data_IF_193932513512
#
_entry.id   IF_193932513512
#
_cell.length_a   1.000
_cell.length_b   1.000
_cell.length_c   1.000
_cell.angle_alpha   90.00
_cell.angle_beta   90.00
_cell.angle_gamma   90.00
#
_symmetry.space_group_name_H-M   'P 1'
#
loop_
_entity.id
_entity.type
_entity.pdbx_description
1 polymer ?
#
# COMPACT_ATOMS: atom_id res chain seq x y z
N UNK A 1 8.78 5.52 -23.13
CA UNK A 1 8.57 5.53 -21.74
C UNK A 1 7.21 6.43 -21.47
N UNK A 2 7.02 7.79 -22.34
CA UNK A 2 6.59 9.04 -21.29
C UNK A 2 4.75 8.63 -21.26
N UNK A 3 4.43 7.33 -21.51
CA UNK A 3 2.90 7.48 -21.38
C UNK A 3 2.37 7.60 -19.97
N UNK A 4 2.99 7.19 -18.87
CA UNK A 4 2.53 7.17 -17.37
C UNK A 4 2.54 8.52 -17.08
N UNK A 5 3.38 9.31 -17.35
CA UNK A 5 3.59 10.65 -16.74
C UNK A 5 2.24 11.56 -17.17
N UNK A 6 1.85 10.94 -18.06
CA UNK A 6 0.45 11.85 -18.45
C UNK A 6 -1.09 11.76 -18.08
N UNK A 7 -1.23 10.45 -17.23
CA UNK A 7 -2.18 9.98 -16.40
C UNK A 7 -2.41 9.69 -14.96
N UNK A 8 -1.80 10.17 -14.34
CA UNK A 8 -1.59 10.04 -12.63
C UNK A 8 -1.48 11.51 -12.23
N UNK A 9 -2.02 12.20 -12.26
CA UNK A 9 -1.26 13.61 -11.20
C UNK A 9 -1.00 13.22 -9.78
N UNK A 10 -1.31 12.42 -8.82
CA UNK A 10 -0.54 11.84 -7.71
C UNK A 10 0.61 11.80 -7.84
N UNK A 11 1.21 10.43 -9.01
CA UNK A 11 2.06 9.87 -9.42
C UNK A 11 3.50 11.14 -9.65
N UNK A 12 2.62 11.83 -10.93
CA UNK A 12 3.83 12.74 -11.18
C UNK A 12 4.02 13.66 -10.08
N UNK A 13 3.02 14.81 -9.38
CA UNK A 13 3.92 15.45 -8.10
C UNK A 13 4.26 14.50 -6.93
N UNK A 14 3.98 12.89 -6.57
CA UNK A 14 4.61 12.63 -5.79
C UNK A 14 6.09 12.23 -6.23
N UNK A 15 6.54 12.26 -7.25
CA UNK A 15 7.67 11.94 -7.84
C UNK A 15 8.60 13.39 -7.92
N UNK A 16 7.83 14.88 -7.93
CA UNK A 16 8.72 16.20 -7.98
C UNK A 16 8.74 15.87 -6.40
N UNK A 17 8.24 16.05 -5.63
CA UNK A 17 8.41 15.73 -4.29
C UNK A 17 9.54 15.38 -3.45
N UNK A 18 9.59 13.78 -4.25
CA UNK A 18 10.78 12.81 -3.90
C UNK A 18 11.73 13.06 -4.08
N UNK A 19 12.22 13.95 -5.68
CA UNK A 19 13.01 14.24 -5.99
C UNK A 19 13.92 15.68 -4.86
N UNK A 20 12.76 16.34 -4.08
CA UNK A 20 13.29 17.60 -3.34
C UNK A 20 13.98 16.86 -1.85
N UNK A 21 13.21 15.43 -1.52
CA UNK A 21 13.16 14.86 -0.56
C UNK A 21 14.87 13.95 -0.35
N UNK A 22 14.87 13.76 -1.37
CA UNK A 22 16.13 12.47 -2.03
C UNK A 22 17.51 13.53 -2.20
N UNK A 23 17.80 14.49 -2.50
CA UNK A 23 18.40 15.87 -2.10
C UNK A 23 18.92 15.92 -1.35
N UNK A 24 17.75 16.46 -0.75
CA UNK A 24 18.25 16.68 1.03
C UNK A 24 18.74 15.45 1.64
N UNK A 25 19.11 14.42 0.83
CA UNK A 25 19.09 13.20 1.83
C UNK A 25 20.66 13.23 0.76
N UNK A 26 21.46 12.70 1.74
CA UNK A 26 23.29 12.30 1.07
C UNK A 26 23.18 11.24 0.71
N UNK A 27 22.63 9.95 1.13
CA UNK A 27 22.02 8.31 0.23
C UNK A 27 20.54 7.88 0.78
N UNK A 28 19.86 7.69 0.65
CA UNK A 28 19.10 7.10 0.72
C UNK A 28 19.09 5.09 0.54
N UNK A 29 19.47 4.69 1.99
CA UNK A 29 19.58 3.42 1.82
C UNK A 29 18.61 2.31 1.54
N UNK A 30 18.83 1.01 1.73
CA UNK A 30 17.56 -0.14 0.89
C UNK A 30 16.59 0.39 2.39
N UNK A 31 16.79 0.54 3.25
CA UNK A 31 15.74 0.83 4.32
C UNK A 31 15.13 1.76 4.28
N UNK A 32 15.69 3.09 3.86
CA UNK A 32 14.89 4.25 3.40
C UNK A 32 14.00 4.34 2.63
N UNK A 33 14.92 3.56 0.91
CA UNK A 33 13.50 2.94 0.09
C UNK A 33 12.88 2.06 0.04
N UNK A 34 12.36 1.55 1.31
CA UNK A 34 10.95 1.05 1.95
C UNK A 34 10.22 1.50 2.36
N UNK A 35 10.81 2.25 3.50
CA UNK A 35 9.76 3.43 4.10
C UNK A 35 9.12 4.67 2.85
N UNK A 36 10.11 4.62 1.96
CA UNK A 36 9.39 6.10 1.05
C UNK A 36 8.27 5.13 0.34
N UNK A 37 8.90 3.93 -0.41
CA UNK A 37 8.00 2.80 -0.91
C UNK A 37 6.33 2.46 -0.32
N UNK A 38 6.56 2.72 1.07
CA UNK A 38 5.15 2.10 1.79
C UNK A 38 4.32 3.59 2.32
N UNK A 39 5.17 4.94 2.16
CA UNK A 39 4.43 5.92 2.60
C UNK A 39 3.75 6.16 1.14
N UNK A 40 4.46 6.01 0.03
CA UNK A 40 3.37 6.49 -1.43
C UNK A 40 2.56 5.42 -1.19
N UNK A 41 2.13 4.24 -1.12
CA UNK A 41 1.03 3.55 -1.12
C UNK A 41 0.15 4.01 -0.17
N UNK A 42 0.85 4.50 0.85
CA UNK A 42 -0.12 5.51 2.44
C UNK A 42 -0.54 6.28 1.35
N UNK A 43 0.29 7.32 0.88
CA UNK A 43 -0.73 8.25 0.58
C UNK A 43 -1.64 8.87 -0.16
N UNK A 44 -1.17 7.48 -1.64
CA UNK A 44 -2.21 7.36 -2.44
C UNK A 44 -3.27 6.69 -2.25
N UNK A 45 -3.45 6.08 -1.22
CA UNK A 45 -4.45 5.13 -0.74
C UNK A 45 -5.57 5.80 0.27
N UNK A 46 -5.05 7.04 0.44
CA UNK A 46 -5.16 8.00 1.30
C UNK A 46 -6.26 9.13 0.97
N UNK A 47 -5.27 9.71 -0.53
CA UNK A 47 -5.88 10.59 -1.26
C UNK A 47 -6.98 10.31 -2.19
N UNK A 48 -7.16 9.07 -2.82
CA UNK A 48 -7.65 8.40 -3.79
C UNK A 48 -8.45 7.70 -4.04
N UNK A 49 -8.07 6.78 -2.52
CA UNK A 49 -8.45 5.48 -2.19
C UNK A 49 -8.32 4.15 -3.32
N UNK A 50 -7.06 4.46 -4.15
CA UNK A 50 -6.59 3.79 -5.41
C UNK A 50 -5.44 3.04 -5.24
N UNK A 51 -5.23 1.75 -5.53
CA UNK A 51 -4.26 0.88 -5.25
C UNK A 51 -3.31 1.63 -6.14
N UNK A 52 -2.08 1.29 -5.69
CA UNK A 52 -0.81 1.32 -6.30
C UNK A 52 -0.37 -0.16 -6.58
N UNK A 53 0.57 0.38 -7.88
CA UNK A 53 1.07 -1.15 -9.00
C UNK A 53 2.63 -0.77 -8.30
N UNK A 54 3.18 -2.12 -9.07
CA UNK A 54 4.61 -2.12 -9.09
C UNK A 54 5.18 -1.20 -10.38
N UNK A 55 4.94 -1.36 -11.11
CA UNK A 55 5.07 -0.39 -12.19
C UNK A 55 5.39 1.00 -11.77
N UNK A 56 3.89 1.51 -11.47
CA UNK A 56 3.96 2.95 -10.99
C UNK A 56 4.98 3.72 -9.67
N UNK A 57 5.19 2.63 -9.18
CA UNK A 57 6.45 2.66 -7.85
C UNK A 57 7.90 2.83 -8.63
N UNK A 58 8.26 1.60 -9.60
CA UNK A 58 9.22 1.87 -10.17
C UNK A 58 9.20 2.47 -11.41
N UNK A 59 8.32 3.72 -11.83
CA UNK A 59 8.47 4.67 -12.12
C UNK A 59 8.65 6.33 -11.32
N UNK A 60 8.24 6.00 -10.29
CA UNK A 60 8.18 7.09 -9.24
C UNK A 60 9.48 7.21 -8.97
N UNK A 61 10.38 5.52 -8.83
CA UNK A 61 11.56 6.16 -7.78
C UNK A 61 12.85 5.59 -8.97
N UNK A 62 12.53 5.97 -10.04
CA UNK A 62 13.03 5.31 -10.87
C UNK A 62 13.82 3.89 -10.52
N UNK A 63 13.54 3.54 -10.23
CA UNK A 63 14.05 1.50 -9.93
C UNK A 63 13.68 0.57 -11.10
N UNK A 64 14.31 -0.46 -11.01
CA UNK A 64 13.76 -1.67 -11.87
C UNK A 64 12.49 -2.34 -11.29
N UNK A 65 11.86 -2.93 -12.25
CA UNK A 65 10.33 -3.28 -11.65
C UNK A 65 10.42 -4.63 -10.55
N UNK A 66 11.91 -5.43 -10.71
CA UNK A 66 12.46 -6.46 -10.36
C UNK A 66 12.53 -5.95 -8.93
N UNK A 67 13.42 -5.06 -8.74
CA UNK A 67 14.27 -4.50 -7.00
C UNK A 67 13.04 -3.73 -6.62
N UNK A 68 11.65 -3.09 -7.13
CA UNK A 68 10.68 -2.79 -6.30
C UNK A 68 10.02 -3.74 -5.78
N UNK A 69 9.53 -5.23 -6.51
CA UNK A 69 9.10 -6.16 -6.40
C UNK A 69 9.18 -7.03 -5.04
N UNK A 70 10.59 -7.03 -4.78
CA UNK A 70 11.20 -7.32 -3.90
C UNK A 70 10.76 -6.37 -2.60
N UNK A 71 11.06 -5.52 -2.42
CA UNK A 71 10.20 -4.48 -1.37
C UNK A 71 9.18 -4.49 -1.46
N UNK A 72 8.48 -5.29 -2.17
CA UNK A 72 6.72 -4.71 -2.05
C UNK A 72 6.48 -6.09 -1.56
N UNK A 73 6.90 -7.25 -1.59
CA UNK A 73 6.97 -8.92 -1.19
C UNK A 73 7.30 -8.48 0.71
N UNK A 74 8.73 -7.98 0.43
CA UNK A 74 9.05 -7.48 2.46
C UNK A 74 7.93 -6.95 2.72
N UNK A 75 7.80 -6.09 2.20
CA UNK A 75 5.98 -4.86 3.02
C UNK A 75 4.85 -5.77 3.28
N UNK A 76 4.58 -6.73 2.21
CA UNK A 76 3.75 -7.47 2.64
C UNK A 76 4.05 -8.55 3.44
N UNK A 77 4.86 -9.51 3.99
CA UNK A 77 5.65 -10.16 4.88
C UNK A 77 5.69 -9.91 5.82
N UNK A 78 5.95 -8.35 6.32
CA UNK A 78 5.94 -7.84 7.13
C UNK A 78 4.59 -7.33 7.72
N UNK A 79 3.67 -7.16 6.59
CA UNK A 79 2.09 -6.91 6.99
C UNK A 79 1.81 -5.44 7.32
N UNK A 80 2.66 -4.75 6.57
CA UNK A 80 2.75 -3.47 5.91
C UNK A 80 1.69 -3.05 4.71
N UNK A 81 1.66 -3.27 4.05
CA UNK A 81 0.38 -3.61 3.15
C UNK A 81 0.20 -5.42 2.77
N UNK A 82 -1.04 -4.87 1.82
CA UNK A 82 -1.27 -6.22 1.41
C UNK A 82 -2.49 -5.66 -0.19
N UNK A 83 -2.28 -7.10 -0.76
CA UNK A 83 -3.02 -6.73 -2.27
C UNK A 83 -4.18 -6.36 -2.22
N UNK A 84 -4.88 -4.92 -3.11
CA UNK A 84 -5.92 -4.44 -3.21
C UNK A 84 -6.93 -5.01 -4.10
N UNK A 85 -7.95 -5.87 -3.52
CA UNK A 85 -8.89 -6.52 -5.12
C UNK A 85 -8.13 -8.23 -5.21
N UNK A 86 -8.48 -8.82 -4.34
CA UNK A 86 -9.35 -10.00 -4.83
C UNK A 86 -8.82 -11.10 -3.91
N UNK A 87 -10.02 -12.12 -3.47
CA UNK A 87 -9.76 -13.00 -2.17
C UNK A 87 -8.53 -14.18 -3.51
N UNK A 88 -8.10 -14.77 -2.85
CA UNK A 88 -7.20 -16.09 -2.93
C UNK A 88 -7.11 -15.92 -4.30
N UNK A 89 -8.08 -16.30 -5.52
CA UNK A 89 -8.07 -17.02 -6.55
C UNK A 89 -8.28 -16.00 -8.01
N UNK A 90 -7.80 -15.20 -7.49
CA UNK A 90 -8.31 -14.15 -8.83
C UNK A 90 -6.53 -13.47 -9.19
N UNK A 91 -6.34 -14.13 -10.29
CA UNK A 91 -4.58 -14.18 -10.69
C UNK A 91 -4.70 -13.06 -11.78
N UNK A 92 -4.82 -11.71 -11.77
CA UNK A 92 -4.52 -10.79 -12.52
C UNK A 92 -3.00 -10.45 -12.78
N UNK A 93 -2.33 -10.61 -14.17
CA UNK A 93 -0.73 -10.16 -14.37
C UNK A 93 -0.33 -9.17 -13.73
N UNK A 94 -0.89 -8.35 -13.16
CA UNK A 94 -0.31 -7.72 -11.89
C UNK A 94 -1.18 -7.00 -10.78
N UNK A 95 -0.49 -7.54 -9.17
CA UNK A 95 -0.59 -7.45 -8.28
C UNK A 95 -1.04 -6.06 -7.55
N UNK A 96 -1.82 -5.49 -7.78
CA UNK A 96 -1.94 -3.96 -6.87
C UNK A 96 -1.89 -4.27 -5.49
N UNK A 97 -1.51 -3.16 -4.65
CA UNK A 97 -1.12 -2.52 -3.26
C UNK A 97 -1.65 -1.68 -2.76
N UNK A 98 -2.31 -2.13 -1.53
CA UNK A 98 -2.51 -0.65 -0.54
C UNK A 98 -1.97 -1.01 1.10
N UNK A 99 -2.51 0.16 1.04
CA UNK A 99 -1.96 -0.10 3.35
C UNK A 99 -3.18 -0.98 3.76
N UNK A 100 -2.14 -2.10 4.80
CA UNK A 100 -3.28 -3.07 5.12
C UNK A 100 -4.24 -2.34 6.10
N UNK A 101 -5.03 -2.60 6.29
CA UNK A 101 -6.32 -1.54 7.14
C UNK A 101 -5.82 -2.15 8.79
N UNK A 102 -5.50 -1.28 9.40
CA UNK A 102 -5.61 -1.75 11.17
C UNK A 102 -7.06 -2.34 11.53
N UNK A 103 -7.02 -3.40 11.91
CA UNK A 103 -7.76 -4.80 12.33
C UNK A 103 -7.99 -4.15 14.06
N UNK A 104 -8.87 -3.15 14.03
CA UNK A 104 -9.39 -3.14 15.63
C UNK A 104 -9.48 -4.34 16.22
N UNK A 105 -9.51 -4.70 17.39
CA UNK A 105 -9.50 -6.02 17.92
C UNK A 105 -10.59 -6.36 18.00
N UNK A 106 -11.38 -7.41 17.35
CA UNK A 106 -12.69 -7.78 17.63
C UNK A 106 -13.09 -7.61 18.83
N UNK A 107 -14.38 -6.60 19.47
CA UNK A 107 -14.81 -6.41 20.88
C UNK A 107 -15.31 -7.41 20.27
N UNK A 108 -15.64 -8.31 21.55
CA UNK A 108 -16.47 -9.59 21.54
C UNK A 108 -17.68 -8.92 22.12
N UNK A 109 -18.77 -8.48 21.49
CA UNK A 109 -19.93 -7.94 21.81
C UNK A 109 -20.59 -9.29 22.73
N UNK A 110 -20.49 -9.86 23.92
CA UNK A 110 -21.24 -10.63 24.62
C UNK A 110 -23.03 -10.06 24.09
N UNK A 111 -23.61 -10.83 23.81
CA UNK A 111 -24.59 -11.10 23.14
C UNK A 111 -25.42 -10.61 24.71
N UNK A 112 -26.45 -10.48 24.72
CA UNK A 112 -27.05 -9.86 26.21
C UNK A 112 -27.58 -11.59 25.94
N UNK A 113 -27.53 -12.58 26.87
CA UNK A 113 -28.34 -13.74 27.75
C UNK A 113 -29.62 -13.65 27.67
N UNK A 114 -30.45 -14.14 26.73
CA UNK A 114 -31.96 -13.99 26.66
C UNK A 114 -32.52 -14.47 27.76
N UNK A 115 -33.28 -13.29 28.39
CA UNK A 115 -34.50 -13.86 29.67
C UNK A 115 -34.63 -15.32 30.07
N UNK A 116 -34.63 -15.84 31.08
CA UNK A 116 -35.35 -17.43 30.71
C UNK A 116 -36.74 -16.99 31.14
N UNK A 117 -37.83 -17.47 29.86
CA UNK A 117 -39.00 -17.31 30.29
C UNK A 117 -39.06 -18.48 31.53
N UNK A 118 -39.36 -17.98 33.41
CA UNK A 118 -40.36 -18.73 34.39
C UNK A 118 -41.65 -19.29 33.48
N UNK A 119 -41.82 -20.08 33.22
CA UNK A 119 -43.22 -21.02 33.36
C UNK A 119 -44.03 -20.75 34.23
N UNK A 120 -45.19 -20.02 34.49
CA UNK A 120 -46.05 -20.10 35.95
C UNK A 120 -47.24 -21.12 35.31
#
# INVERSE_FOLDING_TARGET
MDRLEARDPFLADYKQNLQDVIKGMKKVGPSGLQLLVQEMIRSRWIKDRRATYTYEVAWVFDQKEEAISRILKKLEEEGNIEPAGLGRSKKGPVKPYKPRTLRLPKQTIKKPSKPSKRDV
#
